data_IF_272791241688
#
_entry.id   IF_272791241688
#
_cell.length_a   1.000
_cell.length_b   1.000
_cell.length_c   1.000
_cell.angle_alpha   90.00
_cell.angle_beta   90.00
_cell.angle_gamma   90.00
#
_symmetry.space_group_name_H-M   'P 1'
#
loop_
_entity.id
_entity.type
_entity.pdbx_description
1 polymer ?
#
# COMPACT_ATOMS: atom_id res chain seq x y z
N UNK A 1 -6.30 25.39 -3.15
CA UNK A 1 -7.16 24.21 -4.60
C UNK A 1 -6.42 23.02 -4.67
N UNK A 2 -6.85 21.94 -4.23
CA UNK A 2 -6.23 20.66 -4.62
C UNK A 2 -6.03 20.88 -6.25
N UNK A 3 -4.80 20.24 -6.28
CA UNK A 3 -4.34 19.52 -7.77
C UNK A 3 -5.41 18.66 -8.09
N UNK A 4 -5.76 18.71 -9.58
CA UNK A 4 -7.06 17.72 -10.32
C UNK A 4 -6.28 17.09 -11.29
N UNK A 5 -5.12 16.42 -11.14
CA UNK A 5 -4.55 16.02 -11.96
C UNK A 5 -4.97 14.50 -12.47
N UNK A 6 -5.83 14.40 -11.72
CA UNK A 6 -6.65 12.84 -12.38
C UNK A 6 -8.07 13.08 -12.65
N UNK A 7 -8.49 13.87 -13.12
CA UNK A 7 -9.86 14.69 -13.65
C UNK A 7 -9.60 13.48 -15.30
N UNK A 8 -11.21 13.06 -15.51
CA UNK A 8 -11.56 12.28 -16.24
C UNK A 8 -10.83 10.63 -16.39
N UNK A 9 -9.54 10.19 -15.64
CA UNK A 9 -9.24 8.93 -15.18
C UNK A 9 -10.15 8.21 -14.08
N UNK A 10 -10.23 7.04 -14.72
CA UNK A 10 -10.43 5.93 -14.11
C UNK A 10 -9.66 5.18 -12.84
N UNK A 11 -10.00 4.79 -11.87
CA UNK A 11 -9.30 4.31 -10.70
C UNK A 11 -9.52 3.07 -10.23
N UNK A 12 -9.00 2.16 -9.85
CA UNK A 12 -9.45 0.69 -9.04
C UNK A 12 -8.18 0.50 -7.91
N UNK A 13 -9.38 0.34 -6.88
CA UNK A 13 -8.57 0.32 -5.44
C UNK A 13 -8.70 -1.03 -4.63
N UNK A 14 -8.03 -2.45 -4.64
CA UNK A 14 -8.33 -3.21 -4.15
C UNK A 14 -7.89 -2.84 -2.77
N UNK A 15 -9.18 -3.68 -1.66
CA UNK A 15 -9.02 -3.42 0.03
C UNK A 15 -9.17 -1.65 0.16
N UNK A 16 -10.33 -1.43 -0.84
CA UNK A 16 -10.35 -0.12 -1.09
C UNK A 16 -11.72 0.00 0.50
N UNK A 17 -12.13 -0.50 1.37
CA UNK A 17 -12.96 -0.81 2.09
C UNK A 17 -12.17 0.18 3.54
N UNK A 18 -11.15 0.09 3.76
CA UNK A 18 -10.26 0.69 5.03
C UNK A 18 -9.02 0.94 4.84
N UNK A 19 -8.54 1.69 6.18
CA UNK A 19 -7.21 1.94 5.96
C UNK A 19 -6.49 2.93 4.47
N UNK A 20 -4.70 2.02 4.43
CA UNK A 20 -4.29 2.71 3.17
C UNK A 20 -5.32 2.85 2.23
N UNK A 21 -6.00 1.73 1.89
CA UNK A 21 -7.07 2.06 0.53
C UNK A 21 -7.78 2.56 0.66
N UNK A 22 -8.61 2.84 1.70
CA UNK A 22 -10.17 3.69 1.55
C UNK A 22 -9.59 5.17 1.38
N UNK A 23 -8.15 5.66 2.14
CA UNK A 23 -7.73 6.88 2.33
C UNK A 23 -7.12 7.18 0.76
N UNK A 24 -6.71 6.15 0.12
CA UNK A 24 -6.38 6.00 -1.43
C UNK A 24 -7.70 6.35 -2.37
N UNK A 25 -8.61 5.72 -2.34
CA UNK A 25 -9.94 5.52 -2.93
C UNK A 25 -10.65 7.55 -3.03
N UNK A 26 -10.86 7.87 -1.25
CA UNK A 26 -10.65 9.39 -1.12
C UNK A 26 -9.91 10.19 -1.59
N UNK A 27 -8.60 10.26 -1.48
CA UNK A 27 -7.87 11.19 -2.19
C UNK A 27 -7.38 11.22 -3.59
N UNK A 28 -7.57 10.41 -4.66
CA UNK A 28 -8.08 9.65 -6.12
C UNK A 28 -9.18 10.63 -6.37
N UNK A 29 -10.54 10.59 -5.71
CA UNK A 29 -11.74 10.89 -5.84
C UNK A 29 -11.58 12.76 -5.75
N UNK A 30 -10.74 13.18 -4.98
CA UNK A 30 -10.89 14.51 -4.67
C UNK A 30 -10.32 14.78 -5.46
N UNK A 31 -8.97 14.58 -6.01
CA UNK A 31 -7.98 15.02 -6.96
C UNK A 31 -8.81 14.93 -8.79
N UNK A 32 -10.00 14.14 -8.59
CA UNK A 32 -10.66 14.40 -9.76
C UNK A 32 -10.85 12.90 -10.58
N UNK A 33 -10.21 11.65 -10.16
CA UNK A 33 -10.46 10.58 -10.64
C UNK A 33 -12.25 10.02 -10.10
N UNK A 34 -12.60 9.30 -11.31
CA UNK A 34 -13.64 8.19 -10.49
C UNK A 34 -13.07 7.24 -10.34
N UNK A 35 -13.32 6.70 -8.88
CA UNK A 35 -12.55 5.76 -7.94
C UNK A 35 -13.35 4.99 -7.56
N UNK A 36 -13.77 3.75 -8.13
CA UNK A 36 -13.63 2.49 -7.27
C UNK A 36 -12.50 1.72 -5.81
N UNK A 37 -13.62 1.40 -4.68
CA UNK A 37 -13.39 0.95 -3.72
C UNK A 37 -14.11 -0.66 -4.19
N UNK A 38 -12.60 -1.75 -4.47
CA UNK A 38 -13.01 -3.08 -4.62
C UNK A 38 -12.39 -3.64 -2.80
N UNK A 39 -13.59 -4.40 -2.44
CA UNK A 39 -13.40 -4.48 -0.82
C UNK A 39 -14.02 -5.83 -0.12
N UNK A 40 -14.37 -6.84 -0.04
CA UNK A 40 -14.64 -7.27 0.60
C UNK A 40 -15.79 -6.66 1.64
N UNK A 41 -15.78 -5.66 1.94
CA UNK A 41 -16.69 -4.86 3.12
C UNK A 41 -16.71 -3.43 2.39
N UNK A 42 -16.85 -2.67 1.41
CA UNK A 42 -16.11 -1.28 0.44
C UNK A 42 -17.50 -0.56 1.28
N UNK A 43 -18.47 -0.63 1.90
CA UNK A 43 -19.63 0.44 2.31
C UNK A 43 -18.97 1.68 2.88
N UNK A 44 -18.06 1.73 3.82
CA UNK A 44 -17.18 2.83 4.19
C UNK A 44 -16.99 3.99 3.20
N UNK A 45 -16.40 3.30 2.33
CA UNK A 45 -16.12 4.01 0.61
C UNK A 45 -17.21 4.98 -0.15
N UNK A 46 -18.28 4.46 0.22
CA UNK A 46 -19.60 4.94 -0.33
C UNK A 46 -20.29 6.66 0.31
N UNK A 47 -19.15 6.93 1.07
CA UNK A 47 -19.52 8.33 2.07
C UNK A 47 -19.12 9.36 0.86
N UNK A 48 -19.70 10.37 0.55
CA UNK A 48 -19.19 11.64 -0.69
C UNK A 48 -18.11 11.85 0.10
N UNK A 49 -17.24 12.72 -1.00
CA UNK A 49 -15.63 13.46 -0.94
C UNK A 49 -16.40 14.86 -1.04
N UNK A 50 -15.68 15.91 -0.37
CA UNK A 50 -16.17 17.64 -0.82
C UNK A 50 -15.88 17.43 -2.22
N UNK A 51 -16.76 18.35 -2.93
CA UNK A 51 -16.49 18.14 -4.08
C UNK A 51 -16.20 17.27 -5.23
N UNK A 52 -16.76 16.05 -4.93
CA UNK A 52 -16.19 14.70 -6.01
C UNK A 52 -17.56 14.23 -5.85
N UNK A 53 -18.00 13.46 -7.12
CA UNK A 53 -18.77 12.16 -7.00
C UNK A 53 -18.14 10.77 -5.80
N UNK A 54 -18.52 10.71 -4.99
CA UNK A 54 -17.93 9.72 -4.20
C UNK A 54 -17.48 8.72 -4.56
N UNK A 55 -16.93 7.52 -3.76
CA UNK A 55 -16.42 6.80 -4.66
C UNK A 55 -17.13 5.66 -4.92
N UNK A 56 -17.16 4.45 -6.22
CA UNK A 56 -18.26 3.46 -6.20
C UNK A 56 -17.70 2.12 -5.52
N UNK A 57 -18.16 2.31 -4.73
CA UNK A 57 -18.30 0.58 -3.41
C UNK A 57 -18.52 -0.67 -4.17
N UNK A 58 -17.90 -1.53 -4.72
CA UNK A 58 -17.67 -3.10 -5.30
C UNK A 58 -17.44 -4.21 -4.04
N UNK A 59 -18.29 -5.02 -3.86
CA UNK A 59 -17.44 -6.11 -3.60
C UNK A 59 -16.84 -6.97 -4.12
N UNK A 60 -15.72 -7.36 -4.12
CA UNK A 60 -14.44 -8.07 -4.39
C UNK A 60 -13.58 -8.70 -3.75
N UNK A 61 -13.56 -10.46 -4.00
CA UNK A 61 -12.84 -11.17 -3.29
C UNK A 61 -11.52 -11.25 -3.78
N UNK A 62 -10.56 -10.76 -3.48
CA UNK A 62 -8.90 -11.29 -4.21
C UNK A 62 -9.04 -12.29 -4.32
N UNK A 63 -9.32 -13.34 -3.58
CA UNK A 63 -9.02 -14.55 -3.91
C UNK A 63 -10.12 -15.78 -4.98
N UNK A 64 -11.18 -14.95 -5.18
CA UNK A 64 -11.91 -15.24 -5.75
C UNK A 64 -11.42 -14.64 -7.46
N UNK A 65 -10.95 -14.87 -8.56
CA UNK A 65 -10.58 -14.62 -9.94
C UNK A 65 -12.35 -14.34 -10.52
N UNK A 66 -13.47 -15.13 -10.38
CA UNK A 66 -14.84 -14.58 -10.87
C UNK A 66 -14.74 -13.52 -9.96
N UNK A 67 -14.91 -13.08 -8.93
CA UNK A 67 -15.22 -11.64 -8.39
C UNK A 67 -14.37 -10.64 -8.84
N UNK A 68 -13.50 -11.12 -8.70
CA UNK A 68 -12.02 -9.75 -9.81
C UNK A 68 -12.44 -9.31 -11.01
N UNK A 69 -12.94 -10.33 -11.66
CA UNK A 69 -13.25 -10.03 -13.56
C UNK A 69 -14.79 -9.52 -13.36
N UNK A 70 -15.39 -9.65 -12.42
CA UNK A 70 -16.80 -9.30 -12.20
C UNK A 70 -16.67 -8.00 -12.00
N UNK A 71 -16.04 -7.25 -10.70
CA UNK A 71 -15.74 -5.95 -10.24
C UNK A 71 -15.05 -4.97 -11.69
N UNK A 72 -14.10 -5.29 -11.62
CA UNK A 72 -13.47 -4.64 -12.92
C UNK A 72 -14.23 -4.87 -14.32
N UNK A 73 -14.65 -5.46 -14.68
CA UNK A 73 -15.73 -5.29 -15.68
C UNK A 73 -16.69 -4.49 -15.31
N UNK A 74 -17.36 -4.79 -14.29
CA UNK A 74 -18.71 -3.24 -13.86
C UNK A 74 -17.90 -1.76 -13.51
N UNK A 75 -16.52 -1.57 -13.38
CA UNK A 75 -15.45 -0.37 -13.25
C UNK A 75 -15.50 0.30 -14.60
N UNK A 76 -14.90 -0.94 -15.90
CA UNK A 76 -15.02 -0.94 -17.30
C UNK A 76 -16.37 -1.03 -17.68
N UNK A 77 -17.40 -0.37 -17.21
CA UNK A 77 -18.42 -0.65 -18.35
C UNK A 77 -19.22 0.73 -18.29
N UNK A 78 -18.86 1.25 -16.42
CA UNK A 78 -19.23 1.98 -15.88
C UNK A 78 -18.87 3.56 -16.22
N UNK A 79 -17.41 3.21 -16.65
CA UNK A 79 -17.21 4.74 -16.90
C UNK A 79 -15.90 4.26 -18.08
N UNK A 80 -16.21 3.24 -18.80
CA UNK A 80 -15.63 3.55 -20.31
C UNK A 80 -14.35 2.87 -20.42
N UNK A 81 -13.63 2.45 -19.21
CA UNK A 81 -12.25 1.78 -19.23
C UNK A 81 -11.43 2.07 -17.64
N UNK A 82 -10.15 1.64 -17.42
CA UNK A 82 -9.30 1.72 -16.54
C UNK A 82 -8.03 2.61 -16.75
N UNK A 83 -7.72 3.52 -16.28
CA UNK A 83 -6.85 4.04 -16.21
C UNK A 83 -5.42 3.60 -15.03
N UNK A 84 -6.30 3.68 -13.23
CA UNK A 84 -4.97 3.27 -13.00
C UNK A 84 -6.18 2.06 -11.72
N UNK A 85 -4.65 1.34 -12.08
CA UNK A 85 -4.69 0.12 -10.72
C UNK A 85 -4.28 0.18 -9.33
N UNK A 86 -4.49 0.26 -8.56
CA UNK A 86 -3.56 0.06 -7.06
C UNK A 86 -4.13 -1.18 -6.68
N UNK A 87 -3.28 -2.01 -6.38
CA UNK A 87 -3.12 -3.27 -6.00
C UNK A 87 -3.23 -3.18 -3.80
N UNK A 88 -3.86 -3.09 -3.31
CA UNK A 88 -3.60 -2.66 -1.81
C UNK A 88 -4.08 -3.43 -0.89
N UNK A 89 -5.12 -4.46 -1.50
CA UNK A 89 -5.49 -5.90 -0.79
C UNK A 89 -4.24 -6.34 -0.12
N UNK A 90 -4.79 -6.92 1.31
CA UNK A 90 -3.40 -7.31 2.07
C UNK A 90 -3.86 -7.70 3.35
N UNK A 91 -3.91 -9.08 4.00
CA UNK A 91 -3.22 -9.26 5.25
C UNK A 91 -1.85 -9.46 5.98
N UNK A 92 -1.99 -9.44 7.44
CA UNK A 92 -0.66 -9.75 7.61
C UNK A 92 -0.98 -10.75 8.09
N UNK A 93 0.41 -11.50 8.91
CA UNK A 93 0.83 -12.75 9.49
C UNK A 93 2.53 -12.36 10.50
N UNK A 94 1.94 -13.15 11.63
CA UNK A 94 2.85 -12.80 12.68
C UNK A 94 3.32 -14.35 13.29
N UNK A 95 4.42 -14.38 13.32
CA UNK A 95 5.77 -15.45 13.67
C UNK A 95 7.10 -15.28 12.94
N UNK A 96 7.48 -16.72 13.45
CA UNK A 96 9.17 -17.30 12.62
C UNK A 96 8.33 -18.21 11.54
N UNK A 97 9.79 -18.44 11.21
CA UNK A 97 9.57 -19.67 9.68
C UNK A 97 8.77 -20.95 10.22
N UNK A 98 8.67 -21.30 11.59
CA UNK A 98 8.17 -22.58 12.39
C UNK A 98 6.71 -22.40 12.90
N UNK A 99 6.69 -21.03 13.23
CA UNK A 99 5.57 -20.52 14.08
C UNK A 99 4.34 -21.05 13.21
N UNK A 100 4.08 -20.46 11.75
CA UNK A 100 3.30 -20.38 10.71
C UNK A 100 3.00 -22.02 9.93
N UNK A 101 2.05 -22.40 10.06
CA UNK A 101 1.53 -23.37 9.27
C UNK A 101 0.98 -23.03 8.12
N UNK A 102 1.20 -24.33 7.22
CA UNK A 102 1.57 -24.24 5.72
C UNK A 102 0.14 -24.05 5.17
N UNK A 103 -0.54 -23.96 6.04
CA UNK A 103 -2.24 -23.29 5.56
C UNK A 103 -2.40 -21.62 5.83
N UNK A 104 -1.69 -21.16 6.24
CA UNK A 104 -1.83 -19.89 6.54
C UNK A 104 -0.70 -19.24 5.33
N UNK A 105 0.42 -19.92 5.69
CA UNK A 105 1.51 -19.20 4.28
C UNK A 105 0.68 -19.65 3.12
N UNK A 106 -0.45 -20.87 2.34
CA UNK A 106 -1.14 -20.68 1.37
C UNK A 106 -1.98 -19.37 1.18
N UNK A 107 -2.85 -18.84 2.39
CA UNK A 107 -3.52 -18.11 2.67
C UNK A 107 -2.97 -17.25 2.59
N UNK A 108 -1.66 -16.64 2.80
CA UNK A 108 -1.31 -15.29 3.16
C UNK A 108 -0.90 -14.92 1.52
N UNK A 109 -0.20 -15.98 0.89
CA UNK A 109 0.84 -15.85 -0.29
C UNK A 109 -0.94 -15.70 -1.43
N UNK A 110 -1.93 -16.31 -0.93
CA UNK A 110 -3.30 -16.35 -1.89
C UNK A 110 -3.74 -15.09 -1.96
N UNK A 111 -4.02 -14.02 -0.93
CA UNK A 111 -4.25 -12.74 -0.72
C UNK A 111 -3.20 -12.07 -0.85
N UNK A 112 -1.98 -11.97 -0.79
CA UNK A 112 -0.94 -10.70 -0.82
C UNK A 112 -0.10 -11.33 -2.18
N UNK A 113 -0.41 -11.73 -2.64
CA UNK A 113 0.52 -12.35 -4.16
C UNK A 113 -0.45 -12.34 -5.53
N UNK A 114 -1.06 -13.70 -5.29
CA UNK A 114 -1.79 -14.20 -6.45
C UNK A 114 -3.42 -13.18 -6.44
N UNK A 115 -3.70 -12.60 -5.44
CA UNK A 115 -4.58 -11.61 -5.56
C UNK A 115 -4.79 -10.74 -6.27
N UNK A 116 -2.96 -9.95 -6.33
CA UNK A 116 -2.37 -8.76 -7.27
C UNK A 116 -2.35 -9.42 -8.57
N UNK A 117 -2.02 -10.90 -8.83
CA UNK A 117 -2.07 -11.42 -10.04
C UNK A 117 -3.26 -11.07 -10.78
N UNK A 118 -3.99 -11.86 -10.32
CA UNK A 118 -5.44 -12.15 -10.23
C UNK A 118 -6.83 -10.77 -10.98
N UNK A 119 -6.03 -9.34 -9.93
CA UNK A 119 -6.59 -7.91 -10.33
C UNK A 119 -5.29 -7.57 -11.30
N UNK A 120 -4.21 -7.62 -11.60
CA UNK A 120 -3.62 -7.23 -12.70
C UNK A 120 -3.80 -7.69 -13.98
N UNK A 121 -4.42 -9.30 -14.14
CA UNK A 121 -4.79 -9.63 -15.14
C UNK A 121 -6.34 -9.21 -15.75
N UNK A 122 -7.16 -9.12 -15.02
CA UNK A 122 -8.29 -8.22 -15.12
C UNK A 122 -8.35 -7.08 -15.50
N UNK A 123 -7.57 -5.99 -14.97
CA UNK A 123 -7.35 -5.11 -15.58
C UNK A 123 -6.23 -4.62 -16.69
N UNK A 124 -5.49 -5.76 -16.98
CA UNK A 124 -4.73 -5.24 -18.39
C UNK A 124 -5.00 -5.01 -19.29
N UNK A 125 -5.91 -5.65 -19.95
CA UNK A 125 -7.37 -5.68 -20.87
C UNK A 125 -7.70 -4.08 -21.13
N UNK A 126 -8.06 -3.55 -20.29
CA UNK A 126 -8.55 -1.79 -20.10
C UNK A 126 -7.34 -1.21 -19.98
N UNK A 127 -6.08 -0.97 -18.98
CA UNK A 127 -5.34 -0.32 -19.41
C UNK A 127 -4.62 -0.26 -20.21
N UNK A 128 -4.13 -0.92 -21.51
CA UNK A 128 -3.32 -1.18 -22.28
C UNK A 128 -4.33 -0.33 -23.27
N UNK A 129 -5.50 0.03 -22.85
CA UNK A 129 -6.03 1.01 -23.98
C UNK A 129 -5.94 2.96 -23.39
N UNK A 130 -5.38 2.71 -21.98
CA UNK A 130 -5.62 3.92 -21.24
C UNK A 130 -3.92 4.13 -21.93
N UNK A 131 -4.20 6.16 -22.61
CA UNK A 131 -2.93 6.81 -22.49
C UNK A 131 -1.81 6.72 -21.42
N UNK A 132 -2.54 6.69 -19.94
CA UNK A 132 -2.09 7.39 -19.12
C UNK A 132 -1.83 6.12 -18.03
N UNK A 133 -1.77 4.74 -18.59
CA UNK A 133 -2.07 3.79 -17.06
C UNK A 133 -0.91 3.67 -16.36
N UNK A 134 -1.18 3.33 -15.04
CA UNK A 134 -0.37 3.16 -14.23
C UNK A 134 -1.05 1.80 -13.10
N UNK A 135 0.20 1.06 -12.51
CA UNK A 135 0.00 0.15 -11.69
C UNK A 135 0.86 0.54 -10.44
N UNK A 136 -0.07 0.49 -8.94
CA UNK A 136 0.77 1.05 -7.90
C UNK A 136 0.68 -0.16 -7.00
N UNK A 137 1.57 -1.22 -6.41
CA UNK A 137 1.56 -1.87 -5.41
C UNK A 137 1.49 -1.99 -3.94
N UNK A 138 0.85 -1.97 -2.85
CA UNK A 138 1.13 -1.99 -1.83
C UNK A 138 2.04 -2.94 -1.35
N UNK A 139 3.54 -2.72 -1.15
CA UNK A 139 4.30 -3.74 -0.38
C UNK A 139 4.80 -3.40 0.73
N UNK A 140 5.63 -3.35 1.42
CA UNK A 140 6.15 -2.74 2.79
C UNK A 140 7.74 -3.11 3.10
N UNK A 141 8.34 -2.03 4.18
CA UNK A 141 9.20 -1.92 4.75
C UNK A 141 9.74 -3.24 5.26
N UNK A 142 8.91 -4.83 4.68
CA UNK A 142 8.74 -6.29 4.96
C UNK A 142 9.40 -6.82 4.16
N UNK A 143 9.72 -6.26 2.55
CA UNK A 143 10.65 -6.70 1.43
C UNK A 143 11.76 -6.19 2.07
N UNK A 144 11.97 -5.25 2.28
CA UNK A 144 13.78 -4.74 2.62
C UNK A 144 14.02 -4.82 3.76
N UNK A 145 13.05 -5.00 4.86
CA UNK A 145 14.00 -4.99 6.23
C UNK A 145 13.94 -5.85 6.44
N UNK A 146 14.98 -7.21 7.34
CA UNK A 146 14.71 -8.20 8.38
C UNK A 146 13.94 -8.06 10.04
N UNK A 147 12.53 -8.02 9.64
CA UNK A 147 11.69 -7.39 10.86
C UNK A 147 11.64 -9.01 11.67
N UNK A 148 11.87 -9.06 12.99
CA UNK A 148 11.68 -10.70 13.45
C UNK A 148 10.45 -10.74 13.42
N UNK A 149 9.87 -12.42 13.71
CA UNK A 149 8.41 -12.77 13.81
C UNK A 149 7.66 -12.37 12.08
N UNK A 150 8.25 -12.21 11.12
CA UNK A 150 7.54 -11.85 9.84
C UNK A 150 7.84 -12.58 8.95
N UNK A 151 8.00 -13.66 9.07
CA UNK A 151 8.83 -15.02 7.90
C UNK A 151 8.12 -14.93 7.29
N UNK A 152 7.02 -15.35 6.85
CA UNK A 152 5.66 -15.51 6.41
C UNK A 152 5.21 -14.18 5.38
N UNK A 153 5.13 -12.61 5.90
CA UNK A 153 4.93 -11.93 5.87
C UNK A 153 6.00 -11.16 4.85
N UNK A 154 7.05 -11.10 5.58
CA UNK A 154 8.19 -10.28 4.19
C UNK A 154 8.44 -11.31 3.15
N UNK A 155 8.07 -12.73 3.36
CA UNK A 155 8.48 -13.27 2.33
C UNK A 155 7.41 -13.26 0.98
N UNK A 156 6.39 -12.78 1.30
CA UNK A 156 5.08 -12.49 0.74
C UNK A 156 5.23 -10.74 0.11
N UNK A 157 5.69 -9.72 0.66
CA UNK A 157 6.14 -8.63 0.71
C UNK A 157 7.62 -8.77 -0.40
N UNK A 158 8.66 -9.27 -0.08
CA UNK A 158 9.71 -9.32 -0.94
C UNK A 158 9.18 -10.23 -2.61
N UNK A 159 7.86 -10.58 -2.62
CA UNK A 159 7.59 -11.11 -3.51
C UNK A 159 6.97 -9.99 -4.50
N UNK A 160 5.94 -9.50 -3.86
CA UNK A 160 5.74 -8.18 -4.50
C UNK A 160 6.07 -7.63 -5.08
N UNK A 161 7.62 -6.98 -4.12
CA UNK A 161 8.83 -6.17 -4.75
C UNK A 161 9.44 -6.85 -5.92
N UNK A 162 9.51 -7.89 -6.14
CA UNK A 162 9.99 -8.76 -7.06
C UNK A 162 8.86 -9.01 -8.68
N UNK A 163 7.78 -9.11 -8.14
CA UNK A 163 6.67 -8.52 -9.01
C UNK A 163 7.03 -7.52 -9.58
N UNK A 164 6.67 -6.19 -8.80
CA UNK A 164 6.61 -4.62 -9.29
C UNK A 164 7.49 -4.75 -10.23
N UNK A 165 8.74 -5.03 -10.10
CA UNK A 165 10.49 -4.71 -10.92
C UNK A 165 10.01 -5.96 -12.53
N UNK A 166 9.13 -7.01 -12.22
CA UNK A 166 9.03 -8.14 -13.69
C UNK A 166 8.07 -7.26 -14.25
N UNK A 167 6.70 -6.92 -13.60
CA UNK A 167 5.66 -6.31 -14.87
C UNK A 167 5.85 -4.77 -14.76
N UNK A 168 7.32 -4.27 -14.49
CA UNK A 168 7.40 -2.84 -15.11
C UNK A 168 7.67 -3.06 -16.37
N UNK A 169 8.93 -4.15 -16.20
CA UNK A 169 9.79 -4.65 -17.67
C UNK A 169 9.23 -4.83 -18.39
N UNK A 170 7.56 -5.85 -18.15
CA UNK A 170 6.81 -6.39 -19.45
C UNK A 170 6.38 -5.18 -19.51
N UNK A 171 5.22 -4.42 -18.82
CA UNK A 171 4.00 -3.48 -19.76
C UNK A 171 5.00 -2.22 -20.20
N UNK A 172 6.50 -1.59 -20.18
CA UNK A 172 6.86 -0.82 -20.07
C UNK A 172 6.57 -0.37 -21.96
N UNK A 173 6.90 -1.83 -22.98
CA UNK A 173 6.26 -1.23 -24.33
C UNK A 173 4.81 -1.08 -24.71
N UNK A 174 4.15 -1.48 -23.53
CA UNK A 174 2.69 -1.16 -23.49
C UNK A 174 2.45 0.15 -23.05
N UNK A 175 3.26 0.92 -22.91
CA UNK A 175 2.93 1.90 -22.31
C UNK A 175 2.47 2.17 -20.73
N UNK A 176 2.37 0.93 -20.07
CA UNK A 176 1.82 0.82 -18.50
C UNK A 176 3.23 1.07 -17.50
N UNK A 177 3.01 2.13 -16.74
CA UNK A 177 4.01 2.28 -15.36
C UNK A 177 3.64 1.25 -14.34
N UNK A 178 4.40 0.54 -13.85
CA UNK A 178 4.62 -0.12 -12.45
C UNK A 178 5.49 0.10 -11.66
N UNK A 179 4.50 0.33 -10.23
CA UNK A 179 5.88 1.15 -9.39
C UNK A 179 5.12 -0.11 -7.88
N UNK A 180 5.63 0.37 -6.74
CA UNK A 180 5.23 -0.02 -6.02
C UNK A 180 5.60 1.09 -4.57
N UNK A 181 4.83 1.02 -3.45
CA UNK A 181 4.86 2.14 -1.80
C UNK A 181 5.80 0.86 -1.28
N UNK A 182 6.10 1.30 0.01
CA UNK A 182 6.96 0.49 1.17
C UNK A 182 6.65 1.14 2.38
N UNK A 183 5.45 1.44 2.79
CA UNK A 183 4.55 1.55 4.25
C UNK A 183 5.90 0.96 5.14
N UNK A 184 6.27 2.07 6.15
CA UNK A 184 6.61 1.69 7.60
C UNK A 184 5.29 0.68 8.29
N UNK A 185 5.61 1.17 9.29
CA UNK A 185 4.51 0.49 10.70
C UNK A 185 2.96 1.95 10.42
N UNK A 186 2.55 1.49 9.74
CA UNK A 186 1.19 2.53 9.21
C UNK A 186 0.25 2.13 10.35
N UNK A 187 -0.47 3.39 10.87
CA UNK A 187 -1.53 3.45 11.39
C UNK A 187 -3.11 3.20 10.72
N UNK A 188 -3.37 1.65 11.36
CA UNK A 188 -4.90 1.70 10.57
C UNK A 188 -5.52 0.65 11.02
N UNK A 189 -6.99 0.46 10.98
CA UNK A 189 -7.70 -0.30 11.84
C UNK A 189 -6.86 -2.09 12.06
N UNK A 190 -6.32 -2.23 10.62
CA UNK A 190 -5.85 -3.40 11.01
C UNK A 190 -4.51 -3.67 12.41
N UNK A 191 -3.56 -2.51 12.26
CA UNK A 191 -2.73 -2.56 13.15
C UNK A 191 -2.86 -2.13 14.69
N UNK A 192 -4.23 -1.28 14.61
CA UNK A 192 -5.48 -0.88 16.26
C UNK A 192 -5.86 -2.61 16.41
N UNK A 193 -5.86 -3.35 15.66
CA UNK A 193 -6.66 -4.86 16.00
C UNK A 193 -5.44 -5.47 16.56
N UNK A 194 -4.63 -5.27 16.31
CA UNK A 194 -3.20 -6.25 17.08
C UNK A 194 -2.53 -5.78 18.25
N UNK A 195 -2.56 -4.89 18.17
CA UNK A 195 -2.32 -3.79 19.30
C UNK A 195 -3.22 -4.27 20.54
N UNK A 196 -4.82 -4.08 20.16
CA UNK A 196 -5.32 -4.41 21.20
C UNK A 196 -5.86 -6.23 21.75
N UNK A 197 -4.95 -6.72 20.84
CA UNK A 197 -4.98 -8.33 20.78
C UNK A 197 -3.70 -8.38 21.93
N UNK A 198 -3.00 -7.49 22.28
CA UNK A 198 -1.51 -7.65 22.92
C UNK A 198 -1.65 -7.57 24.38
N UNK A 199 -1.02 -8.49 25.46
CA UNK A 199 -1.14 -7.71 26.73
C UNK A 199 -0.98 -6.47 27.41
N UNK A 200 -0.16 -5.57 26.26
CA UNK A 200 0.06 -4.40 26.77
C UNK A 200 0.41 -3.54 25.00
N UNK A 201 -1.20 -2.96 25.05
CA UNK A 201 -1.13 -1.88 23.88
C UNK A 201 0.06 -1.02 24.16
N UNK A 202 0.01 -0.86 25.28
CA UNK A 202 0.67 0.42 25.20
C UNK A 202 2.18 0.88 24.83
N UNK A 203 2.70 -0.39 25.71
CA UNK A 203 3.99 -0.66 25.12
C UNK A 203 4.43 -1.42 23.83
N UNK A 204 3.74 -1.95 23.33
CA UNK A 204 3.59 -2.39 21.85
C UNK A 204 3.68 -1.30 21.05
N UNK A 205 2.56 -0.22 21.45
CA UNK A 205 2.20 0.86 20.37
C UNK A 205 3.84 1.81 20.52
N UNK A 206 4.89 1.78 21.72
CA UNK A 206 5.78 2.28 22.21
C UNK A 206 6.78 1.44 21.45
N UNK A 207 6.82 0.40 21.48
CA UNK A 207 7.71 -0.53 20.32
C UNK A 207 7.58 0.17 18.77
N UNK A 208 6.46 0.21 18.48
CA UNK A 208 6.04 0.01 16.84
C UNK A 208 6.54 1.46 16.82
N UNK A 209 6.33 2.39 17.17
CA UNK A 209 6.77 3.93 17.06
C UNK A 209 8.43 4.25 16.97
N UNK A 210 8.91 3.35 18.03
CA UNK A 210 10.37 3.48 18.38
C UNK A 210 11.64 2.42 17.29
N UNK A 211 10.90 2.06 16.48
CA UNK A 211 11.38 1.42 15.22
C UNK A 211 11.39 2.00 14.23
N UNK A 212 10.64 3.54 13.99
CA UNK A 212 10.65 4.36 12.85
C UNK A 212 11.67 5.44 13.02
N UNK A 213 12.27 6.08 12.89
CA UNK A 213 13.28 7.30 13.11
C UNK A 213 12.31 8.42 13.41
N UNK A 214 11.08 8.65 12.86
CA UNK A 214 10.36 9.86 12.70
C UNK A 214 9.67 9.59 14.47
N UNK A 215 10.05 8.41 14.87
CA UNK A 215 9.28 8.32 16.24
C UNK A 215 7.67 8.18 16.18
N UNK A 216 7.40 8.06 15.27
CA UNK A 216 5.33 7.84 15.48
C UNK A 216 5.22 6.93 14.25
N UNK A 217 4.01 6.59 13.92
CA UNK A 217 3.49 5.86 12.65
C UNK A 217 3.62 6.66 11.71
N UNK A 218 3.19 5.97 10.51
CA UNK A 218 3.06 6.55 9.23
C UNK A 218 1.77 6.30 9.17
N UNK A 219 0.84 7.53 8.76
CA UNK A 219 -0.46 7.75 8.22
C UNK A 219 -1.07 6.62 7.12
N UNK A 220 -2.05 6.55 7.33
CA UNK A 220 -2.57 5.90 6.09
C UNK A 220 -2.52 6.73 4.45
N UNK A 221 -2.81 8.06 5.10
CA UNK A 221 -3.05 9.36 3.99
C UNK A 221 -1.62 9.91 3.21
N UNK A 222 -0.48 9.52 4.37
CA UNK A 222 0.97 9.61 4.02
C UNK A 222 0.89 8.69 2.89
N UNK A 223 0.08 7.37 3.01
CA UNK A 223 0.82 6.18 1.97
C UNK A 223 -0.03 6.96 1.16
N UNK A 224 -1.28 7.04 0.91
CA UNK A 224 -2.48 7.57 -0.08
C UNK A 224 -1.49 8.36 -1.17
N UNK A 225 -0.79 9.45 -0.47
CA UNK A 225 -0.33 10.99 -1.05
C UNK A 225 0.31 9.73 -1.64
N UNK A 226 1.44 9.45 -1.78
CA UNK A 226 2.94 8.47 -2.15
C UNK A 226 2.13 7.52 -3.84
N UNK A 227 0.89 6.90 -3.19
CA UNK A 227 0.70 6.07 -4.32
C UNK A 227 0.07 6.86 -4.93
N UNK A 228 -0.90 7.82 -4.68
CA UNK A 228 -1.38 8.87 -5.75
C UNK A 228 -0.11 9.76 -6.72
N UNK A 229 0.74 9.79 -5.88
CA UNK A 229 1.89 10.55 -6.50
C UNK A 229 2.21 9.31 -7.98
N UNK A 230 2.55 8.20 -7.92
CA UNK A 230 3.05 6.78 -8.25
C UNK A 230 2.25 6.95 -9.65
N UNK A 231 0.88 7.25 -8.98
CA UNK A 231 -0.09 6.52 -10.08
C UNK A 231 -0.46 8.26 -11.27
N UNK A 232 0.10 8.92 -10.74
CA UNK A 232 0.06 10.62 -11.33
C UNK A 232 0.31 10.69 -12.85
N UNK A 233 -0.42 10.55 -13.63
CA UNK A 233 0.40 11.22 -15.15
C UNK A 233 1.50 12.42 -15.04
N UNK A 234 1.89 12.80 -14.23
CA UNK A 234 2.66 13.91 -13.64
C UNK A 234 4.37 13.01 -13.73
N UNK A 235 4.01 11.61 -13.17
CA UNK A 235 5.00 11.10 -12.30
C UNK A 235 5.40 10.03 -14.00
N UNK A 236 5.10 10.56 -15.44
CA UNK A 236 5.68 10.00 -15.83
C UNK A 236 6.25 9.57 -16.80
N UNK A 237 7.88 9.55 -16.22
CA UNK A 237 9.26 9.04 -16.02
C UNK A 237 9.22 8.04 -15.14
N UNK A 238 8.26 7.49 -14.11
CA UNK A 238 8.63 7.14 -12.67
C UNK A 238 8.09 5.53 -13.01
N UNK A 239 8.86 4.51 -13.38
CA UNK A 239 8.60 3.24 -13.45
C UNK A 239 9.26 2.28 -12.86
N UNK A 240 9.28 1.07 -12.00
CA UNK A 240 10.02 0.05 -11.81
C UNK A 240 10.72 0.65 -10.32
N UNK A 241 10.05 1.50 -9.67
CA UNK A 241 10.36 2.13 -8.16
C UNK A 241 9.97 1.43 -7.16
N UNK A 242 10.54 1.45 -6.23
CA UNK A 242 9.99 1.38 -4.53
C UNK A 242 9.92 2.29 -3.75
N UNK A 243 9.48 3.16 -3.47
CA UNK A 243 8.73 4.38 -2.68
C UNK A 243 8.42 4.27 -1.10
N UNK A 244 9.87 4.42 -0.65
CA UNK A 244 9.98 3.99 0.84
C UNK A 244 8.87 5.41 1.65
N UNK A 245 7.86 5.07 2.31
CA UNK A 245 7.41 5.79 3.25
C UNK A 245 7.18 4.98 4.68
N UNK A 246 8.36 5.18 4.92
CA UNK A 246 8.30 4.37 6.20
C UNK A 246 9.15 5.37 7.69
N UNK A 247 8.94 6.78 7.29
CA UNK A 247 9.67 7.23 8.24
C UNK A 247 11.30 6.84 8.74
N UNK A 248 11.85 6.90 7.42
CA UNK A 248 13.64 6.40 7.38
C UNK A 248 13.94 5.03 7.93
N UNK A 249 13.11 4.14 8.14
CA UNK A 249 13.41 2.67 8.85
C UNK A 249 14.20 2.16 7.89
N UNK A 250 13.95 2.26 6.60
CA UNK A 250 14.94 1.36 5.91
C UNK A 250 16.43 2.38 5.67
N UNK A 251 15.76 3.15 5.20
CA UNK A 251 17.72 4.19 4.95
C UNK A 251 18.43 4.34 6.20
N UNK A 252 17.98 5.02 6.87
CA UNK A 252 19.00 5.82 8.02
C UNK A 252 19.12 4.99 9.41
N UNK A 253 19.96 5.50 9.35
CA UNK A 253 21.31 4.52 10.83
C UNK A 253 21.81 5.56 11.79
N UNK A 254 20.14 6.42 12.45
CA UNK A 254 20.71 7.41 13.61
C UNK A 254 21.71 6.76 14.54
N UNK A 255 22.35 8.08 15.39
CA UNK A 255 22.95 8.12 16.73
C UNK A 255 22.44 7.92 17.28
N UNK A 256 22.68 7.29 18.31
CA UNK A 256 21.72 7.18 19.61
C UNK A 256 21.82 7.96 20.62
N UNK A 257 20.83 8.80 20.83
CA UNK A 257 21.23 10.09 21.72
C UNK A 257 22.31 9.90 22.82
N UNK A 258 23.14 11.12 22.49
CA UNK A 258 23.94 11.08 23.84
C UNK A 258 23.69 10.82 25.24
N UNK A 259 23.89 9.89 25.76
CA UNK A 259 23.55 9.52 27.31
C UNK A 259 23.67 10.55 28.72
N UNK A 260 22.39 11.27 28.48
CA UNK A 260 22.62 12.04 30.00
C UNK A 260 23.08 11.92 30.89
N UNK A 261 24.65 11.83 31.15
CA UNK A 261 24.95 11.01 32.31
C UNK A 261 26.68 11.09 32.20
N UNK A 262 27.28 11.87 31.89
CA UNK A 262 29.06 11.38 32.46
C UNK A 262 29.57 13.32 32.89
N UNK A 263 28.82 14.20 33.39
CA UNK A 263 29.63 15.24 33.42
C UNK A 263 30.95 15.32 34.29
N UNK A 264 32.00 14.65 33.47
CA UNK A 264 33.21 14.76 33.82
C UNK A 264 33.93 16.26 33.44
N UNK A 265 34.51 17.21 34.13
CA UNK A 265 34.40 18.64 33.81
C UNK A 265 35.64 18.44 32.70
N UNK A 266 35.84 18.84 32.08
CA UNK A 266 36.69 19.63 30.97
C UNK A 266 37.91 19.65 31.30
N UNK A 267 39.22 19.39 32.12
CA UNK A 267 40.04 19.83 32.54
C UNK A 267 40.93 20.32 31.58
N UNK A 268 41.02 21.82 31.98
CA UNK A 268 41.69 23.32 31.20
C UNK A 268 43.24 22.50 31.21
N UNK A 269 43.87 22.37 29.65
CA UNK A 269 45.16 22.20 29.45
C UNK A 269 45.72 23.18 30.05
N UNK A 270 46.70 22.93 30.45
CA UNK A 270 47.86 24.22 30.74
C UNK A 270 48.58 24.43 29.89
#
# INVERSE_FOLDING_TARGET
MVPREFDGLVAAVTGGGSGIGLATVRLLAARGARAAALDLYPSAAAESVEGAEGPLPLVADVTDETSVEAAIAAVAERWGGLDVLVNNAGIGAQGTVEDNPLEEWRRVLDVNLLGMVRTTRAALPHLRRSGRAAIVNTCSIAATAGLPERALYSATKGAVLSLTLAMAADHLPEGIRVNCVNPGTADTPWVRRLLAATPDPQAELAALRARQPTGRLVSSEEVAAAIAHLASPLAASTTGTALAVDGGMQGLRLRPPASEGSGAPRGVPR
#
